data_IF_567383973357
#
_entry.id   IF_567383973357
#
_cell.length_a   1.000
_cell.length_b   1.000
_cell.length_c   1.000
_cell.angle_alpha   90.00
_cell.angle_beta   90.00
_cell.angle_gamma   90.00
#
_symmetry.space_group_name_H-M   'P 1'
#
loop_
_entity.id
_entity.type
_entity.pdbx_description
1 polymer ?
#
# COMPACT_ATOMS: atom_id res chain seq x y z
N UNK A 1 -9.52 0.60 12.57
CA UNK A 1 -8.73 1.19 11.68
C UNK A 1 -8.94 1.84 10.77
N UNK A 2 -9.62 1.16 9.42
CA UNK A 2 -9.64 1.64 8.22
C UNK A 2 -11.29 2.44 8.16
N UNK A 3 -11.95 2.37 9.07
CA UNK A 3 -13.39 2.94 9.27
C UNK A 3 -12.94 4.53 9.48
N UNK A 4 -12.16 4.51 10.21
CA UNK A 4 -11.62 5.90 11.48
C UNK A 4 -10.89 6.59 10.21
N UNK A 5 -9.79 5.75 9.60
CA UNK A 5 -9.08 6.64 8.23
C UNK A 5 -9.96 6.84 7.54
N UNK A 6 -11.35 6.26 7.14
CA UNK A 6 -11.97 6.90 5.86
C UNK A 6 -12.67 7.94 6.33
N UNK A 7 -13.29 8.36 8.18
CA UNK A 7 -13.96 9.33 8.36
C UNK A 7 -12.90 10.62 8.08
N UNK A 8 -11.15 10.15 8.52
CA UNK A 8 -10.71 11.39 8.39
C UNK A 8 -10.46 11.87 6.84
N UNK A 9 -10.89 11.11 5.98
CA UNK A 9 -10.70 11.55 4.63
C UNK A 9 -12.03 12.10 4.08
N UNK A 10 -12.74 11.65 4.49
CA UNK A 10 -13.95 12.66 4.28
C UNK A 10 -14.37 13.62 4.85
N UNK A 11 -13.57 14.04 6.10
CA UNK A 11 -13.05 15.38 6.89
C UNK A 11 -12.71 16.20 6.13
N UNK A 12 -11.80 15.50 5.50
CA UNK A 12 -10.75 16.33 4.99
C UNK A 12 -10.90 16.76 3.08
N UNK A 13 -12.04 15.50 2.79
CA UNK A 13 -12.74 16.36 1.50
C UNK A 13 -13.59 17.45 1.64
N UNK A 14 -14.84 17.40 2.43
CA UNK A 14 -15.31 18.05 3.33
C UNK A 14 -14.75 19.54 3.27
N UNK A 15 -13.84 20.02 4.00
CA UNK A 15 -13.36 20.70 4.43
C UNK A 15 -12.28 21.64 3.13
N UNK A 16 -12.32 20.90 2.20
CA UNK A 16 -12.17 21.11 0.86
C UNK A 16 -12.90 21.72 -0.07
N UNK A 17 -14.27 21.33 0.27
CA UNK A 17 -15.59 21.79 -0.56
C UNK A 17 -15.71 20.69 -1.50
N UNK A 18 -15.11 19.28 -1.50
CA UNK A 18 -15.43 18.19 -2.04
C UNK A 18 -16.71 17.42 -1.58
N UNK A 19 -17.97 17.03 -2.12
CA UNK A 19 -18.68 15.56 -1.62
C UNK A 19 -17.82 14.48 -1.02
N UNK A 20 -18.06 14.07 -0.21
CA UNK A 20 -17.61 12.90 1.11
C UNK A 20 -17.74 11.29 -0.35
N UNK A 21 -16.29 11.18 -0.75
CA UNK A 21 -16.20 9.98 -1.38
C UNK A 21 -15.37 8.71 -1.37
N UNK A 22 -15.29 8.07 -0.29
CA UNK A 22 -14.51 7.01 0.29
C UNK A 22 -15.69 5.50 0.72
N UNK A 23 -15.03 4.86 0.97
CA UNK A 23 -15.64 3.47 1.56
C UNK A 23 -14.84 2.47 1.41
N UNK A 24 -15.50 2.15 2.65
CA UNK A 24 -14.60 1.02 3.34
C UNK A 24 -15.34 -0.99 3.30
N UNK A 25 -14.17 -1.58 2.26
CA UNK A 25 -14.95 -2.99 2.55
C UNK A 25 -13.70 -3.85 2.45
N UNK A 26 -14.75 -5.17 2.97
CA UNK A 26 -13.57 -6.13 3.77
C UNK A 26 -13.70 -7.36 2.07
N UNK A 27 -12.38 -7.90 1.87
CA UNK A 27 -12.44 -8.23 0.92
C UNK A 27 -11.57 -9.81 1.20
N UNK A 28 -12.38 -11.19 1.50
CA UNK A 28 -11.40 -11.88 1.76
C UNK A 28 -10.82 -12.46 0.09
N UNK A 29 -9.55 -12.49 -0.65
CA UNK A 29 -9.36 -12.78 -1.47
C UNK A 29 -7.90 -12.37 -0.70
N UNK A 30 -6.97 -13.69 -1.57
CA UNK A 30 -5.41 -13.72 -1.16
C UNK A 30 -4.23 -12.41 -1.99
N UNK A 31 -4.46 -12.53 -3.77
CA UNK A 31 -4.43 -11.68 -4.41
C UNK A 31 -4.87 -10.43 -4.59
N UNK A 32 -4.02 -9.18 -5.05
CA UNK A 32 -4.58 -8.20 -5.68
C UNK A 32 -5.38 -7.79 -7.18
N UNK A 33 -5.47 -9.05 -7.83
CA UNK A 33 -5.73 -9.51 -8.93
C UNK A 33 -7.74 -9.58 -9.17
N UNK A 34 -7.30 -11.01 -7.92
CA UNK A 34 -8.86 -11.49 -7.38
C UNK A 34 -9.49 -10.20 -6.84
N UNK A 35 -9.01 -9.57 -6.09
CA UNK A 35 -9.21 -8.21 -4.79
C UNK A 35 -10.32 -7.32 -6.17
N UNK A 36 -8.98 -7.38 -7.15
CA UNK A 36 -9.73 -6.00 -8.30
C UNK A 36 -10.85 -6.57 -8.80
N UNK A 37 -11.12 -8.15 -9.56
CA UNK A 37 -12.04 -8.64 -10.43
C UNK A 37 -12.97 -8.28 -9.50
N UNK A 38 -12.87 -8.06 -8.00
CA UNK A 38 -14.04 -8.67 -7.34
C UNK A 38 -14.82 -7.18 -7.31
N UNK A 39 -14.07 -6.25 -6.89
CA UNK A 39 -14.66 -5.31 -7.07
C UNK A 39 -15.13 -4.02 -8.41
N UNK A 40 -14.58 -4.98 -9.39
CA UNK A 40 -14.90 -4.78 -10.64
C UNK A 40 -16.36 -5.31 -10.90
N UNK A 41 -16.53 -6.53 -10.38
CA UNK A 41 -17.55 -7.25 -10.74
C UNK A 41 -18.80 -6.64 -10.08
N UNK A 42 -18.53 -5.89 -8.44
CA UNK A 42 -19.49 -5.19 -7.97
C UNK A 42 -20.00 -3.57 -8.48
N UNK A 43 -18.76 -3.04 -9.59
CA UNK A 43 -19.25 -1.84 -9.99
C UNK A 43 -20.32 -1.92 -11.29
N UNK A 44 -20.04 -3.47 -11.66
CA UNK A 44 -21.15 -4.38 -13.29
C UNK A 44 -21.94 -4.23 -12.71
N UNK A 45 -22.23 -4.57 -11.47
CA UNK A 45 -23.40 -5.45 -11.07
C UNK A 45 -24.64 -4.03 -10.35
N UNK A 46 -23.95 -2.86 -10.34
CA UNK A 46 -24.57 -1.69 -10.00
C UNK A 46 -25.21 -0.76 -11.12
N UNK A 47 -24.65 -1.03 -12.37
CA UNK A 47 -25.33 -0.57 -13.82
C UNK A 47 -24.88 0.76 -13.68
N UNK A 48 -23.92 1.23 -12.81
CA UNK A 48 -23.54 2.83 -13.29
C UNK A 48 -23.39 3.55 -14.70
N UNK A 49 -24.25 4.12 -14.51
CA UNK A 49 -23.63 5.29 -16.12
C UNK A 49 -22.40 5.40 -16.18
N UNK A 50 -21.59 5.73 -15.01
CA UNK A 50 -19.96 5.80 -14.91
C UNK A 50 -19.28 4.77 -15.91
N UNK A 51 -18.51 5.22 -16.91
CA UNK A 51 -17.50 4.24 -16.96
C UNK A 51 -16.21 4.39 -15.34
N UNK A 52 -16.63 3.82 -14.50
CA UNK A 52 -15.00 3.58 -13.68
C UNK A 52 -14.01 3.24 -14.38
N UNK A 53 -12.91 3.78 -13.82
CA UNK A 53 -11.38 3.35 -13.86
C UNK A 53 -11.12 2.75 -12.38
N UNK A 54 -9.86 1.60 -11.84
CA UNK A 54 -9.52 1.20 -10.77
C UNK A 54 -8.15 2.32 -11.44
N UNK A 55 -7.72 2.35 -9.61
CA UNK A 55 -6.13 2.31 -9.67
C UNK A 55 -5.67 1.88 -8.36
N UNK A 56 -4.75 0.91 -8.43
CA UNK A 56 -4.61 0.09 -7.09
C UNK A 56 -3.46 0.97 -6.68
N UNK A 57 -3.36 1.97 -5.37
CA UNK A 57 -2.36 2.80 -5.20
C UNK A 57 -1.67 1.57 -3.82
N UNK A 58 -0.20 1.34 -4.56
CA UNK A 58 0.38 0.30 -3.51
C UNK A 58 1.85 0.66 -3.35
N UNK A 59 2.59 0.02 -2.26
CA UNK A 59 4.04 0.15 -1.66
C UNK A 59 4.79 -0.67 -2.69
N UNK A 60 6.06 -0.53 -2.78
CA UNK A 60 6.80 -1.57 -3.36
C UNK A 60 6.78 -2.99 -3.33
N UNK A 61 6.77 -3.13 -2.15
CA UNK A 61 6.67 -4.59 -1.20
C UNK A 61 5.54 -5.36 -2.04
N UNK A 62 4.43 -4.75 -2.17
CA UNK A 62 3.48 -5.35 -2.59
C UNK A 62 3.38 -5.56 -4.59
N UNK A 63 3.58 -4.39 -4.90
CA UNK A 63 4.23 -4.23 -6.22
C UNK A 63 5.14 -5.75 -6.53
N UNK A 64 6.44 -5.51 -6.36
CA UNK A 64 7.61 -6.54 -5.85
C UNK A 64 6.70 -8.09 -6.18
N UNK A 65 5.83 -8.10 -5.30
CA UNK A 65 5.45 -9.88 -4.93
C UNK A 65 4.38 -9.90 -5.92
N UNK A 66 3.34 -9.14 -6.45
CA UNK A 66 2.75 -9.14 -7.25
C UNK A 66 2.95 -10.03 -8.62
N UNK A 67 4.18 -9.39 -9.01
CA UNK A 67 4.92 -9.97 -10.31
C UNK A 67 6.04 -11.40 -9.54
N UNK A 68 5.99 -11.80 -8.60
CA UNK A 68 6.74 -12.91 -8.07
C UNK A 68 6.28 -14.26 -8.42
N UNK A 69 6.31 -14.80 -9.42
CA UNK A 69 5.95 -15.85 -9.66
C UNK A 69 5.61 -16.96 -9.02
N UNK A 70 5.71 -17.09 -8.29
CA UNK A 70 5.90 -18.29 -6.71
C UNK A 70 4.59 -17.98 -6.01
N UNK A 71 3.83 -17.06 -6.45
CA UNK A 71 2.13 -16.76 -5.60
C UNK A 71 1.58 -16.82 -6.68
N UNK A 72 1.80 -17.70 -8.00
CA UNK A 72 0.89 -18.38 -9.20
C UNK A 72 1.31 -19.75 -9.51
N UNK A 73 -0.08 -20.21 -9.85
CA UNK A 73 0.00 -21.84 -9.84
C UNK A 73 1.41 -22.46 -11.54
N UNK A 74 1.06 -21.52 -12.22
CA UNK A 74 1.73 -21.64 -13.54
C UNK A 74 2.10 -20.75 -14.03
N UNK A 75 2.95 -19.91 -15.05
CA UNK A 75 3.26 -18.53 -15.84
C UNK A 75 2.08 -18.13 -16.34
N UNK A 76 1.20 -19.40 -17.41
CA UNK A 76 0.05 -19.34 -17.99
C UNK A 76 -0.69 -18.26 -17.06
N UNK A 77 -0.95 -18.89 -15.97
CA UNK A 77 -1.93 -19.11 -14.75
C UNK A 77 -1.59 -16.76 -14.97
N UNK A 78 -0.12 -16.27 -14.24
CA UNK A 78 0.06 -15.08 -13.62
C UNK A 78 -0.33 -14.23 -15.05
N UNK A 79 0.23 -14.86 -16.38
CA UNK A 79 0.15 -14.13 -17.45
C UNK A 79 -1.63 -13.87 -17.94
N UNK A 80 -2.14 -14.34 -17.94
CA UNK A 80 -4.13 -14.36 -17.62
C UNK A 80 -4.67 -13.23 -16.73
N UNK A 81 -3.85 -13.31 -15.42
CA UNK A 81 -4.33 -12.10 -14.57
C UNK A 81 -3.77 -10.93 -15.08
N UNK A 82 -2.85 -11.12 -15.42
CA UNK A 82 -2.22 -9.52 -15.68
C UNK A 82 -2.64 -8.77 -16.68
N UNK A 83 -2.80 -9.79 -17.81
CA UNK A 83 -4.18 -9.71 -18.80
C UNK A 83 -5.58 -8.89 -18.90
N UNK A 84 -6.21 -10.04 -17.99
CA UNK A 84 -7.52 -9.44 -17.16
C UNK A 84 -7.35 -8.10 -16.32
N UNK A 85 -6.36 -8.02 -15.38
CA UNK A 85 -5.70 -6.81 -14.95
C UNK A 85 -5.82 -5.86 -15.69
N UNK A 86 -5.13 -5.76 -15.84
CA UNK A 86 -4.20 -4.21 -17.21
C UNK A 86 -5.11 -4.22 -18.18
N UNK A 87 -5.16 -5.45 -18.88
CA UNK A 87 -6.37 -4.97 -20.61
C UNK A 87 -7.38 -4.98 -20.20
N UNK A 88 -8.32 -6.45 -20.24
CA UNK A 88 -9.72 -6.52 -20.31
C UNK A 88 -10.11 -5.36 -19.18
N UNK A 89 -9.51 -5.01 -17.62
CA UNK A 89 -10.51 -4.50 -16.67
C UNK A 89 -9.77 -2.76 -16.98
N UNK A 90 -8.29 -2.41 -17.47
CA UNK A 90 -7.58 -1.57 -17.37
C UNK A 90 -7.42 -0.86 -16.20
N UNK A 91 -7.49 -1.65 -15.40
CA UNK A 91 -7.14 -1.46 -14.23
C UNK A 91 -5.51 -0.86 -14.00
N UNK A 92 -4.53 -0.20 -13.06
CA UNK A 92 -3.63 0.09 -12.89
C UNK A 92 -3.14 0.15 -11.77
N UNK A 93 -1.38 -0.17 -11.57
CA UNK A 93 -1.29 0.11 -10.30
C UNK A 93 -0.45 1.74 -10.11
N UNK A 94 -0.67 2.29 -8.97
CA UNK A 94 0.18 3.65 -8.72
C UNK A 94 1.27 3.06 -7.61
N UNK A 95 2.53 3.23 -7.65
CA UNK A 95 3.39 2.89 -6.81
C UNK A 95 3.85 3.98 -6.19
N UNK A 96 4.11 4.36 -5.10
CA UNK A 96 4.42 4.83 -3.98
C UNK A 96 6.03 4.96 -3.93
N UNK A 97 7.30 4.99 -4.28
CA UNK A 97 8.22 5.03 -3.50
C UNK A 97 8.93 5.82 -2.50
N UNK A 98 9.12 4.92 -1.76
CA UNK A 98 9.45 5.10 -0.18
C UNK A 98 11.00 5.64 -0.04
N UNK A 99 11.50 6.12 1.28
CA UNK A 99 12.92 5.42 1.86
C UNK A 99 13.04 4.24 1.89
N UNK A 100 14.48 4.21 0.78
CA UNK A 100 15.31 2.72 1.29
C UNK A 100 15.02 1.82 2.69
N UNK A 101 15.00 3.23 3.34
CA UNK A 101 14.99 2.24 4.79
C UNK A 101 14.24 1.71 5.24
N UNK A 102 12.90 2.28 4.87
CA UNK A 102 11.82 0.86 4.73
C UNK A 102 11.74 -0.29 4.10
N UNK A 103 12.26 -0.65 3.21
CA UNK A 103 12.95 -1.91 2.37
C UNK A 103 14.34 -2.79 2.76
N UNK A 104 13.94 -3.13 4.54
CA UNK A 104 15.22 -3.66 5.12
C UNK A 104 15.47 -4.67 4.01
N UNK A 105 14.65 -5.45 3.55
CA UNK A 105 14.84 -6.85 2.47
C UNK A 105 15.70 -6.43 1.29
N UNK A 106 15.80 -5.18 0.76
CA UNK A 106 16.21 -5.27 -0.23
C UNK A 106 17.96 -4.53 -0.08
N UNK A 107 18.25 -4.27 1.31
CA UNK A 107 19.61 -3.93 1.65
C UNK A 107 19.97 -5.10 2.26
N UNK A 108 21.49 -5.66 1.46
CA UNK A 108 22.21 -6.65 2.25
C UNK A 108 23.12 -5.90 3.26
N UNK A 109 23.17 -6.27 3.95
CA UNK A 109 24.15 -5.85 5.38
C UNK A 109 25.31 -5.51 4.86
N UNK A 110 25.98 -4.55 5.84
CA UNK A 110 26.98 -3.45 5.95
C UNK A 110 27.45 -2.56 4.60
N UNK A 111 26.45 -1.91 4.47
CA UNK A 111 26.38 -0.78 3.94
C UNK A 111 26.19 0.65 3.93
N UNK A 112 26.43 1.50 3.52
CA UNK A 112 26.33 3.11 3.77
C UNK A 112 25.30 3.47 3.69
N UNK A 113 24.28 4.57 4.70
CA UNK A 113 23.15 5.04 4.05
C UNK A 113 22.73 5.25 2.60
N UNK A 114 23.96 5.98 1.92
CA UNK A 114 23.98 6.18 0.69
C UNK A 114 24.03 5.34 -0.14
N UNK A 115 24.21 4.08 0.09
CA UNK A 115 24.76 2.40 -0.62
C UNK A 115 23.43 1.64 -0.53
N UNK A 116 22.78 1.96 0.55
CA UNK A 116 21.69 1.16 0.56
C UNK A 116 20.42 1.94 -0.01
N UNK A 117 20.39 3.18 -0.17
CA UNK A 117 19.75 3.85 -1.18
C UNK A 117 19.75 3.23 -2.51
N UNK A 118 20.87 3.71 -2.92
CA UNK A 118 21.19 3.32 -4.83
C UNK A 118 21.23 1.65 -4.49
N UNK A 119 21.31 0.75 -3.66
CA UNK A 119 20.85 -0.57 -4.25
C UNK A 119 19.37 -0.78 -4.42
N UNK A 120 18.34 -0.14 -3.13
CA UNK A 120 17.20 -0.14 -3.16
C UNK A 120 16.37 0.51 -4.33
N UNK A 121 17.23 1.35 -5.47
CA UNK A 121 16.64 2.29 -6.38
C UNK A 121 17.03 1.08 -7.70
N UNK A 122 18.20 0.39 -7.55
CA UNK A 122 18.52 -0.64 -8.49
C UNK A 122 17.90 -1.93 -8.65
N UNK A 123 17.19 -2.24 -7.37
CA UNK A 123 16.29 -3.63 -7.18
C UNK A 123 15.04 -2.81 -7.99
N UNK A 124 14.06 -1.75 -7.34
CA UNK A 124 13.22 -1.28 -8.28
C UNK A 124 13.64 -1.35 -9.47
N UNK A 125 14.46 -0.52 -10.35
CA UNK A 125 14.44 -0.46 -11.75
C UNK A 125 14.81 -1.61 -12.41
N UNK A 126 15.23 -2.54 -11.54
CA UNK A 126 15.57 -4.22 -12.05
C UNK A 126 14.35 -4.78 -12.06
N UNK A 127 13.34 -4.77 -11.35
CA UNK A 127 12.01 -5.26 -11.47
C UNK A 127 10.78 -4.27 -11.98
N UNK A 128 11.27 -3.30 -12.54
CA UNK A 128 10.60 -2.29 -13.30
C UNK A 128 10.82 -2.93 -14.99
N UNK A 129 12.11 -2.73 -15.37
CA UNK A 129 12.87 -3.27 -16.51
C UNK A 129 12.50 -4.87 -16.64
N UNK A 130 11.76 -5.57 -15.59
CA UNK A 130 12.19 -7.24 -15.81
C UNK A 130 10.82 -7.73 -17.22
N UNK A 131 11.31 -8.55 -17.77
CA UNK A 131 10.13 -9.35 -18.41
C UNK A 131 9.12 -9.15 -18.48
N UNK A 132 8.67 -9.47 -17.07
CA UNK A 132 7.08 -9.77 -16.64
C UNK A 132 6.57 -8.41 -16.34
N UNK A 133 7.45 -7.26 -15.90
CA UNK A 133 7.08 -5.89 -15.62
C UNK A 133 6.89 -4.95 -16.84
N UNK A 134 8.08 -5.08 -17.55
CA UNK A 134 8.47 -3.79 -18.43
C UNK A 134 6.94 -3.62 -19.17
N UNK A 135 6.47 -4.36 -20.01
CA UNK A 135 5.63 -4.22 -20.64
C UNK A 135 4.32 -3.35 -20.40
N UNK A 136 3.91 -3.69 -19.17
CA UNK A 136 3.19 -2.76 -17.96
C UNK A 136 3.29 -1.46 -18.03
N UNK A 137 4.86 -1.19 -17.66
CA UNK A 137 5.50 -0.06 -17.28
C UNK A 137 5.33 0.89 -18.76
N UNK A 138 5.52 0.26 -20.09
CA UNK A 138 5.61 1.02 -21.11
C UNK A 138 4.45 1.68 -21.92
N UNK A 139 3.34 0.42 -21.36
CA UNK A 139 1.60 0.81 -21.75
C UNK A 139 1.50 1.96 -20.44
N UNK A 140 1.89 2.76 -19.39
CA UNK A 140 1.29 3.56 -18.24
C UNK A 140 0.65 2.38 -17.44
N UNK A 141 0.66 1.57 -17.50
CA UNK A 141 -0.65 0.38 -16.53
C UNK A 141 0.28 0.10 -15.31
N UNK A 142 1.34 0.29 -14.86
CA UNK A 142 2.30 0.52 -13.41
C UNK A 142 3.17 1.83 -13.52
N UNK A 143 2.77 2.23 -12.90
CA UNK A 143 3.29 3.97 -12.56
C UNK A 143 4.17 4.18 -11.04
N UNK A 144 5.51 4.40 -11.10
CA UNK A 144 6.10 5.17 -9.66
C UNK A 144 5.28 6.62 -9.38
N UNK A 145 5.65 6.69 -8.16
CA UNK A 145 5.13 8.20 -7.55
C UNK A 145 6.68 8.84 -6.52
N UNK A 146 7.03 9.59 -6.51
CA UNK A 146 7.90 10.01 -5.69
C UNK A 146 7.00 10.47 -4.81
N UNK A 147 7.06 10.39 -3.44
CA UNK A 147 6.26 11.09 -2.63
C UNK A 147 7.24 12.22 -1.79
N UNK A 148 6.55 12.87 -0.98
CA UNK A 148 7.62 13.39 -0.07
C UNK A 148 8.61 12.71 0.97
N UNK A 149 9.76 13.54 1.02
CA UNK A 149 11.04 12.71 1.80
C UNK A 149 10.73 12.06 2.92
N UNK A 150 9.78 13.01 4.20
CA UNK A 150 8.93 13.15 5.28
C UNK A 150 8.40 12.33 5.57
N UNK A 151 7.32 11.74 4.47
CA UNK A 151 6.18 11.11 4.62
C UNK A 151 6.82 9.79 4.12
N UNK A 152 8.10 9.80 3.38
CA UNK A 152 8.44 8.29 2.49
C UNK A 152 9.40 7.62 3.87
N UNK A 153 9.45 8.04 4.85
CA UNK A 153 10.33 7.84 6.03
C UNK A 153 9.17 7.14 7.08
N UNK A 154 7.89 7.58 7.19
CA UNK A 154 6.95 7.07 7.57
C UNK A 154 6.50 5.65 7.48
N UNK A 155 6.85 4.57 8.82
CA UNK A 155 6.84 2.88 8.92
C UNK A 155 5.59 2.74 10.16
N UNK A 156 4.86 1.62 9.49
CA UNK A 156 3.98 1.00 10.31
C UNK A 156 5.03 0.42 11.63
N UNK A 157 5.69 -0.11 11.16
CA UNK A 157 6.96 -1.45 11.86
C UNK A 157 7.46 0.24 13.45
N UNK A 158 7.76 1.19 13.01
CA UNK A 158 8.23 2.59 13.96
C UNK A 158 7.18 2.20 14.73
N UNK A 159 5.49 2.70 14.15
CA UNK A 159 4.14 2.72 15.18
C UNK A 159 4.25 1.67 16.05
N UNK A 160 4.02 0.23 15.53
CA UNK A 160 4.29 -0.43 16.13
C UNK A 160 5.07 -1.30 17.28
N UNK A 161 6.55 -0.55 17.04
CA UNK A 161 7.26 -0.89 17.75
C UNK A 161 7.01 0.75 19.18
N UNK A 162 6.69 1.63 18.64
CA UNK A 162 6.10 2.46 20.25
C UNK A 162 5.52 1.98 21.00
N UNK A 163 4.61 0.89 20.47
CA UNK A 163 3.39 0.81 20.82
C UNK A 163 3.34 -0.12 21.57
N UNK A 164 4.20 -1.33 21.46
CA UNK A 164 4.67 -2.24 22.33
C UNK A 164 5.93 -2.14 23.03
N UNK A 165 6.42 -0.56 23.01
CA UNK A 165 7.52 -0.44 24.28
C UNK A 165 6.70 0.00 25.53
N UNK A 166 6.61 -0.77 26.74
CA UNK A 166 6.34 -1.25 28.25
C UNK A 166 7.14 -0.13 28.80
N UNK A 167 8.05 0.46 28.56
CA UNK A 167 9.02 1.24 28.92
C UNK A 167 8.11 3.15 29.09
N UNK A 168 7.29 3.11 27.68
CA UNK A 168 7.14 4.26 27.65
C UNK A 168 5.51 4.52 27.62
N UNK A 169 4.90 5.09 28.72
CA UNK A 169 3.54 5.36 29.26
C UNK A 169 2.39 6.01 28.00
N UNK A 170 1.33 5.87 28.29
CA UNK A 170 0.08 6.09 27.26
C UNK A 170 0.23 7.53 26.82
N UNK A 171 0.84 8.28 27.85
CA UNK A 171 0.32 10.06 27.42
C UNK A 171 1.58 10.09 26.27
N UNK A 172 2.64 9.69 26.87
CA UNK A 172 3.98 10.06 26.08
C UNK A 172 3.96 9.08 24.25
N UNK A 173 3.31 7.72 24.56
CA UNK A 173 2.77 7.04 23.13
C UNK A 173 2.04 8.24 22.48
N UNK A 174 1.20 8.59 23.14
CA UNK A 174 -0.32 9.72 22.55
C UNK A 174 0.45 10.83 21.92
N UNK A 175 1.13 11.47 22.79
CA UNK A 175 1.98 12.31 21.98
C UNK A 175 2.64 12.25 20.96
N UNK A 176 3.81 11.32 20.92
CA UNK A 176 4.67 10.70 19.81
C UNK A 176 3.74 10.18 19.02
N UNK A 177 2.44 10.02 18.74
CA UNK A 177 1.33 9.21 17.88
C UNK A 177 0.93 10.77 17.31
N UNK A 178 0.55 11.43 17.66
CA UNK A 178 0.12 13.07 17.00
C UNK A 178 0.61 12.94 15.78
N UNK A 179 2.39 13.05 15.61
CA UNK A 179 3.15 12.93 14.32
C UNK A 179 2.84 12.45 13.55
N UNK A 180 2.71 10.94 13.76
CA UNK A 180 2.79 9.70 13.11
C UNK A 180 1.56 9.29 12.25
N UNK A 181 0.37 9.72 12.33
CA UNK A 181 -1.39 9.18 12.17
C UNK A 181 -2.04 9.98 12.44
N UNK A 182 -3.25 10.46 11.84
CA UNK A 182 -4.24 11.03 11.96
C UNK A 182 -5.01 11.02 13.37
N UNK A 183 -5.38 12.47 13.94
CA UNK A 183 -5.62 12.12 15.54
C UNK A 183 -6.83 11.41 15.70
N UNK A 184 -7.60 10.81 15.07
CA UNK A 184 -8.52 9.86 15.04
C UNK A 184 -8.17 8.66 15.50
N UNK A 185 -6.75 8.15 15.08
CA UNK A 185 -6.21 6.72 14.86
C UNK A 185 -5.23 7.01 16.64
N UNK A 186 -5.05 8.54 16.86
CA UNK A 186 -4.24 8.19 18.24
C UNK A 186 -5.01 7.92 19.03
N UNK A 187 -5.74 7.91 19.55
CA UNK A 187 -7.37 7.57 21.07
C UNK A 187 -7.37 5.85 20.43
N UNK A 188 -7.37 5.38 19.34
CA UNK A 188 -8.11 4.18 18.97
C UNK A 188 -6.70 3.51 18.88
N UNK A 189 -5.41 3.94 18.96
CA UNK A 189 -4.07 2.97 18.71
C UNK A 189 -3.73 2.54 20.35
N UNK A 190 -3.89 3.52 21.00
CA UNK A 190 -3.60 3.28 22.78
C UNK A 190 -4.24 2.68 23.78
N UNK A 191 -5.57 3.23 23.44
CA UNK A 191 -6.95 2.20 24.07
C UNK A 191 -6.74 1.23 23.63
N UNK A 192 -7.20 0.49 22.35
CA UNK A 192 -7.43 -0.99 22.06
C UNK A 192 -6.40 -2.11 22.15
N UNK A 193 -5.12 -1.16 22.68
CA UNK A 193 -4.02 -2.29 22.53
C UNK A 193 -3.39 -3.25 21.64
N UNK A 194 -4.15 -3.04 20.45
CA UNK A 194 -4.22 -3.73 19.44
C UNK A 194 -2.52 -4.28 18.93
N UNK A 195 -1.50 -3.84 19.41
CA UNK A 195 -0.58 -4.45 19.11
C UNK A 195 0.38 -4.97 20.38
N UNK A 196 -0.55 -4.96 21.65
CA UNK A 196 0.05 -5.17 23.00
C UNK A 196 0.24 -7.56 23.17
N UNK A 197 -0.60 -7.16 22.87
CA UNK A 197 -0.46 -9.25 22.58
C UNK A 197 -0.42 -9.55 21.51
N UNK A 198 0.03 -11.07 21.47
CA UNK A 198 0.19 -11.40 20.37
C UNK A 198 -0.69 -12.00 19.05
N UNK A 199 -1.30 -10.91 18.76
CA UNK A 199 -1.97 -10.81 17.56
C UNK A 199 -0.69 -11.09 16.53
N UNK A 200 -0.14 -12.15 16.24
CA UNK A 200 0.71 -12.39 15.10
C UNK A 200 -0.83 -13.08 14.13
N UNK A 201 -1.34 -12.39 13.53
CA UNK A 201 -2.34 -12.70 12.11
C UNK A 201 -1.57 -12.52 10.99
#
# INVERSE_FOLDING_TARGET
MMTLMAKDVERIQTASGHAANVAVGLVDKPLIFAKSTLTWDLFKQQQSPAKPRLHWVVGFDTLYRVFQLKYYPSLEEFQQQCLQFFEREGTTFVCARRDPSSYPQLISGESSEQDAEQQARREEDKLLASENVAPWVERGSVGMLDIDPDQAKLSSTKIRSLLKDDSVDDKQKKERLEGLVPPSLVEYLVESKIYRDGAEG
#
